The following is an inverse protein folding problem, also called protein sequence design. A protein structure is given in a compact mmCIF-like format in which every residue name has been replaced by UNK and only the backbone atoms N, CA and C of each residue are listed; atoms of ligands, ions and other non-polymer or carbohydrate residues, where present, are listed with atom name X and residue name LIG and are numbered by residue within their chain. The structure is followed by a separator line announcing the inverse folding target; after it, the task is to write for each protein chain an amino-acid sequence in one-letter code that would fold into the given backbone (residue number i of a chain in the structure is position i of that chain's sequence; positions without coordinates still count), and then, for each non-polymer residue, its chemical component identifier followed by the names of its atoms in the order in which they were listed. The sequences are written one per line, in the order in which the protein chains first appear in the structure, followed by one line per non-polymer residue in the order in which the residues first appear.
data_IF_505598226600
#
_entry.id   IF_505598226600
#
_cell.length_a   1.000
_cell.length_b   1.000
_cell.length_c   1.000
_cell.angle_alpha   90.00
_cell.angle_beta   90.00
_cell.angle_gamma   90.00
#
_symmetry.space_group_name_H-M   'P 1'
#
loop_
_entity.id
_entity.type
_entity.pdbx_description
1 polymer ?
#
# COMPACT_ATOMS: atom_id res chain seq x y z
N UNK A 1 -14.39 -3.71 -11.07
CA UNK A 1 -13.75 -3.47 -12.29
C UNK A 1 -12.62 -3.06 -12.02
N UNK A 2 -12.74 -1.25 -12.20
CA UNK A 2 -11.12 -1.00 -11.85
C UNK A 2 -9.78 -1.85 -11.23
N UNK A 3 -9.57 -2.07 -9.55
CA UNK A 3 -9.15 -3.28 -9.02
C UNK A 3 -8.48 -4.42 -10.43
N UNK A 4 -9.24 -4.74 -10.85
CA UNK A 4 -9.24 -5.88 -11.14
C UNK A 4 -7.92 -5.62 -12.88
N UNK A 5 -8.80 -4.64 -13.51
CA UNK A 5 -7.83 -4.34 -14.46
C UNK A 5 -6.37 -3.88 -13.99
N UNK A 6 -6.13 -2.81 -13.15
CA UNK A 6 -4.89 -2.44 -12.25
C UNK A 6 -4.06 -3.61 -12.51
N UNK A 7 -4.78 -5.08 -11.54
CA UNK A 7 -3.86 -6.12 -11.62
C UNK A 7 -3.53 -6.84 -12.42
N UNK A 8 -4.26 -6.92 -13.41
CA UNK A 8 -3.96 -7.23 -14.73
C UNK A 8 -3.19 -6.58 -15.52
N UNK A 9 -2.66 -5.14 -15.46
CA UNK A 9 -1.84 -4.03 -15.84
C UNK A 9 -0.42 -4.31 -15.02
N UNK A 10 -0.62 -4.61 -14.04
CA UNK A 10 0.38 -5.08 -13.01
C UNK A 10 1.31 -6.44 -13.41
N UNK A 11 0.32 -7.36 -13.91
CA UNK A 11 0.80 -8.35 -13.81
C UNK A 11 1.69 -8.73 -15.20
N UNK A 12 1.18 -7.74 -16.38
CA UNK A 12 1.83 -7.40 -17.33
C UNK A 12 3.32 -7.13 -17.63
N UNK A 13 3.35 -5.84 -16.71
CA UNK A 13 4.38 -5.58 -16.58
C UNK A 13 5.45 -6.10 -15.72
N UNK A 14 4.83 -6.38 -14.65
CA UNK A 14 5.92 -7.25 -13.86
C UNK A 14 6.48 -8.96 -13.97
N UNK A 15 5.33 -9.10 -14.23
CA UNK A 15 5.16 -10.95 -14.61
C UNK A 15 5.03 -11.82 -13.51
N UNK A 16 4.00 -10.78 -12.13
CA UNK A 16 3.80 -11.80 -11.55
C UNK A 16 2.62 -10.78 -10.69
N UNK A 17 1.76 -11.30 -9.90
CA UNK A 17 1.43 -10.33 -9.10
C UNK A 17 1.90 -9.45 -7.93
N UNK A 18 1.00 -8.36 -7.36
CA UNK A 18 1.78 -7.92 -6.20
C UNK A 18 1.71 -8.83 -5.27
N UNK A 19 3.16 -8.70 -4.20
CA UNK A 19 3.15 -9.41 -3.07
C UNK A 19 2.02 -9.18 -1.96
N UNK A 20 1.62 -9.48 -1.26
CA UNK A 20 0.24 -9.45 0.01
C UNK A 20 1.32 -7.93 0.57
N UNK A 21 2.53 -8.31 0.82
CA UNK A 21 3.22 -6.89 1.98
C UNK A 21 4.57 -7.30 1.25
N UNK A 22 4.90 -5.53 1.34
CA UNK A 22 6.43 -5.49 0.87
C UNK A 22 6.80 -5.18 2.88
N UNK A 23 7.96 -5.86 2.90
CA UNK A 23 8.81 -5.99 4.71
C UNK A 23 10.11 -5.10 4.23
N UNK A 24 10.18 -4.04 5.28
CA UNK A 24 11.48 -2.98 5.30
C UNK A 24 12.01 -3.97 5.46
N UNK A 25 13.47 -3.72 5.14
CA UNK A 25 14.79 -4.83 5.67
C UNK A 25 14.90 -5.33 6.67
N UNK A 26 14.85 -6.53 6.86
CA UNK A 26 15.30 -7.18 7.81
C UNK A 26 16.50 -7.03 8.25
N UNK A 27 16.74 -6.11 9.61
CA UNK A 27 18.54 -6.13 10.66
C UNK A 27 18.39 -7.33 11.10
N UNK A 28 19.22 -8.08 10.95
CA UNK A 28 19.95 -9.36 11.22
C UNK A 28 20.04 -9.17 12.91
N UNK A 29 20.07 -8.03 13.67
CA UNK A 29 20.65 -7.86 14.76
C UNK A 29 18.89 -7.61 16.20
N UNK A 30 17.91 -7.36 15.43
CA UNK A 30 16.88 -7.34 15.90
C UNK A 30 15.87 -7.42 15.46
N UNK A 31 14.90 -8.21 14.83
CA UNK A 31 13.66 -7.99 14.76
C UNK A 31 12.78 -7.45 15.79
N UNK A 32 13.12 -5.79 15.15
CA UNK A 32 12.04 -4.94 15.74
C UNK A 32 10.92 -5.03 15.24
N UNK A 33 9.73 -5.59 16.23
CA UNK A 33 8.61 -6.17 15.23
C UNK A 33 7.90 -4.28 14.93
N UNK A 34 8.68 -3.25 13.65
CA UNK A 34 7.98 -3.07 13.05
C UNK A 34 7.74 -3.84 12.04
N UNK A 35 6.05 -3.57 11.91
CA UNK A 35 4.99 -3.81 11.10
C UNK A 35 5.03 -3.47 10.03
N UNK A 36 6.04 -3.47 8.68
CA UNK A 36 6.79 -3.55 7.84
C UNK A 36 5.85 -4.02 6.64
N UNK A 37 4.81 -3.66 6.26
CA UNK A 37 3.29 -3.61 5.08
C UNK A 37 2.95 -2.85 4.54
N UNK A 38 3.84 -2.49 3.22
CA UNK A 38 3.25 -1.83 2.27
C UNK A 38 2.37 -2.50 2.14
N UNK A 39 1.04 -2.69 1.82
CA UNK A 39 -0.15 -3.11 1.25
C UNK A 39 0.24 -3.66 -0.62
N UNK A 40 -0.39 -4.91 -0.71
CA UNK A 40 -0.60 -5.03 -2.41
C UNK A 40 -1.41 -3.71 -3.49
N UNK A 41 -1.99 -3.00 -2.23
CA UNK A 41 -2.71 -1.59 -3.20
C UNK A 41 -2.02 -1.24 -3.27
N UNK A 42 -1.17 -0.55 -2.47
CA UNK A 42 0.21 0.00 -3.34
C UNK A 42 0.73 0.02 -4.69
N UNK A 43 0.87 -1.45 -4.87
CA UNK A 43 1.68 -1.58 -5.88
C UNK A 43 1.18 -1.35 -7.02
N UNK A 44 -0.95 -1.00 -7.50
CA UNK A 44 -1.06 -1.19 -8.16
C UNK A 44 -1.78 0.45 -8.48
N UNK A 45 -2.07 1.47 -7.79
CA UNK A 45 -1.76 2.42 -7.84
C UNK A 45 -1.38 3.42 -9.06
N UNK A 46 -0.50 3.12 -9.68
CA UNK A 46 0.15 3.71 -11.14
C UNK A 46 -1.04 3.50 -11.71
N UNK A 47 -1.37 2.17 -12.18
CA UNK A 47 -2.64 1.17 -12.96
C UNK A 47 -4.01 1.53 -12.53
N UNK A 48 -4.31 2.50 -11.44
CA UNK A 48 -5.49 3.24 -11.10
C UNK A 48 -5.67 4.63 -10.89
N UNK A 49 -4.84 4.94 -12.16
CA UNK A 49 -4.57 6.43 -12.41
C UNK A 49 -3.95 7.89 -10.66
N UNK A 50 -3.37 6.73 -10.29
CA UNK A 50 -2.97 7.21 -8.92
C UNK A 50 -1.79 7.50 -8.73
N UNK A 51 -1.01 7.82 -9.51
CA UNK A 51 0.25 7.76 -9.91
C UNK A 51 0.68 8.82 -8.54
N UNK A 52 0.02 10.08 -8.89
CA UNK A 52 0.66 11.10 -7.78
C UNK A 52 0.32 10.91 -6.76
N UNK A 53 -0.07 9.94 -6.15
CA UNK A 53 0.05 9.28 -4.80
C UNK A 53 0.73 8.09 -4.23
N UNK A 54 1.01 7.51 -5.41
CA UNK A 54 2.31 6.54 -5.20
C UNK A 54 3.49 7.38 -5.23
N UNK A 55 3.83 8.49 -5.89
CA UNK A 55 5.33 9.22 -6.27
C UNK A 55 5.16 9.81 -4.70
N UNK A 56 4.20 9.91 -3.63
CA UNK A 56 4.31 10.62 -2.15
C UNK A 56 5.23 9.38 -1.26
N UNK A 57 4.22 8.42 -1.69
CA UNK A 57 4.86 6.93 -0.53
C UNK A 57 6.33 7.09 -0.37
N UNK A 58 6.62 7.10 0.95
CA UNK A 58 7.83 6.62 1.28
C UNK A 58 7.43 5.31 1.37
N UNK A 59 8.32 4.41 0.48
CA UNK A 59 8.72 2.90 -0.15
C UNK A 59 9.41 2.25 1.03
N UNK A 60 10.53 3.05 1.54
CA UNK A 60 11.76 2.81 2.63
C UNK A 60 11.16 2.86 4.29
N UNK A 61 10.21 3.53 4.53
CA UNK A 61 9.77 3.50 5.61
C UNK A 61 8.64 2.50 6.35
N UNK A 62 8.31 1.86 7.21
CA UNK A 62 7.45 0.85 7.57
C UNK A 62 6.42 1.80 8.02
N UNK A 63 5.51 1.07 7.69
CA UNK A 63 4.08 1.82 8.16
C UNK A 63 3.55 2.31 9.27
N UNK A 64 4.10 1.62 10.62
CA UNK A 64 4.15 2.24 11.55
C UNK A 64 5.46 1.96 12.60
N UNK A 65 5.98 2.96 13.59
CA UNK A 65 6.99 2.83 14.07
C UNK A 65 7.11 1.71 15.52
N UNK A 66 7.46 1.48 16.07
CA UNK A 66 7.38 0.67 17.53
C UNK A 66 6.48 0.76 18.36
N UNK A 67 6.14 2.03 18.05
CA UNK A 67 5.11 2.56 19.32
C UNK A 67 3.78 2.45 18.43
N UNK A 68 3.63 1.51 17.48
CA UNK A 68 2.29 1.88 16.69
C UNK A 68 1.49 2.88 15.96
N UNK A 69 2.40 4.13 15.74
CA UNK A 69 2.08 5.47 15.59
C UNK A 69 2.12 5.08 14.12
N UNK A 70 1.45 5.76 13.42
CA UNK A 70 1.44 6.08 11.66
C UNK A 70 2.30 6.56 11.09
N UNK A 71 3.55 6.49 10.43
CA UNK A 71 4.50 7.53 10.19
C UNK A 71 3.93 8.54 9.19
N UNK A 72 2.94 7.84 8.32
CA UNK A 72 2.58 9.07 7.22
C UNK A 72 0.93 9.15 7.00
N UNK A 73 0.27 9.52 7.97
CA UNK A 73 -1.12 9.36 8.49
C UNK A 73 -1.76 10.07 6.97
N UNK A 74 -1.29 11.35 6.43
CA UNK A 74 -1.66 11.99 5.33
C UNK A 74 -2.19 11.17 4.28
N UNK A 75 -1.38 10.22 3.87
CA UNK A 75 -1.27 9.19 2.91
C UNK A 75 -1.67 8.24 3.35
N UNK A 76 -2.03 7.96 4.53
CA UNK A 76 -3.09 6.38 4.79
C UNK A 76 -4.77 6.79 5.12
N UNK A 77 -4.86 8.28 4.88
CA UNK A 77 -6.50 8.68 4.74
C UNK A 77 -6.38 8.99 3.60
N UNK A 78 -5.71 8.76 2.23
CA UNK A 78 -6.26 9.14 1.24
C UNK A 78 -7.20 8.01 0.40
N UNK A 79 -8.19 8.89 0.59
CA UNK A 79 -9.52 8.47 -0.64
C UNK A 79 -9.25 8.11 -1.98
N UNK A 80 -9.59 6.46 -2.07
CA UNK A 80 -9.38 5.92 -3.77
C UNK A 80 -10.35 5.09 -3.71
N UNK A 81 -11.65 5.66 -4.29
CA UNK A 81 -13.50 5.77 -4.32
C UNK A 81 -12.81 4.10 -4.50
N UNK A 82 -12.38 3.76 -5.64
CA UNK A 82 -12.65 2.06 -6.25
C UNK A 82 -12.24 1.16 -4.63
N UNK A 83 -11.75 1.23 -3.81
CA UNK A 83 -11.23 0.26 -2.79
C UNK A 83 -12.67 0.70 -2.16
N UNK A 84 -13.63 1.56 -1.90
CA UNK A 84 -14.52 2.18 -0.86
C UNK A 84 -16.05 0.71 -1.57
N UNK A 85 -16.62 0.33 -0.95
CA UNK A 85 -17.83 -0.16 -0.86
C UNK A 85 -18.78 0.48 -0.91
N UNK A 86 -19.74 0.34 -1.78
CA UNK A 86 -21.00 1.80 -1.83
C UNK A 86 -21.58 1.04 -0.54
N UNK A 87 -21.85 0.10 -0.17
CA UNK A 87 -22.70 -0.19 0.87
C UNK A 87 -22.17 -0.07 2.32
N UNK A 88 -21.31 0.21 2.70
CA UNK A 88 -20.15 0.72 3.68
C UNK A 88 -20.40 2.38 4.00
N UNK A 89 -20.99 2.72 5.11
CA UNK A 89 -20.85 4.43 5.35
C UNK A 89 -20.02 4.71 5.79
N UNK A 90 -18.09 4.04 5.60
CA UNK A 90 -17.42 4.51 6.10
C UNK A 90 -17.22 5.41 7.05
N UNK A 91 -17.28 4.89 8.26
CA UNK A 91 -17.27 5.73 9.40
C UNK A 91 -16.12 4.93 10.15
N UNK A 92 -15.01 4.37 9.34
CA UNK A 92 -13.54 4.14 10.16
C UNK A 92 -12.89 5.25 10.63
#
# INVERSE_FOLDING_TARGET
KQIGLALHNYHETHRTFPQMHVESLRKVDHDIPTESYLSWSVMILPFMDQAPLYNKINMNAPWRDASKTVLQPALVKSIIPPFNCPSDPMEG
#
